data_IF_650910013302
#
_entry.id   IF_650910013302
#
_cell.length_a   1.000
_cell.length_b   1.000
_cell.length_c   1.000
_cell.angle_alpha   90.00
_cell.angle_beta   90.00
_cell.angle_gamma   90.00
#
_symmetry.space_group_name_H-M   'P 1'
#
loop_
_entity.id
_entity.type
_entity.pdbx_description
1 polymer ?
#
# COMPACT_ATOMS: atom_id res chain seq x y z
N UNK A 1 23.42 -2.11 -4.99
CA UNK A 1 23.17 -2.32 -4.43
C UNK A 1 23.29 -1.86 -3.04
N UNK A 2 22.21 -1.87 -2.31
CA UNK A 2 22.11 -0.97 -0.50
C UNK A 2 22.90 -1.68 0.29
N UNK A 3 24.03 -0.92 0.78
CA UNK A 3 25.10 -1.73 1.81
C UNK A 3 24.10 -1.62 3.11
N UNK A 4 24.11 -3.04 3.68
CA UNK A 4 22.87 -3.04 4.97
C UNK A 4 23.92 -2.62 5.93
N UNK A 5 23.59 -1.67 6.46
CA UNK A 5 24.68 -1.20 7.92
C UNK A 5 24.13 -2.26 9.02
N UNK A 6 24.89 -2.75 10.04
CA UNK A 6 24.75 -3.33 10.92
C UNK A 6 23.68 -2.75 12.03
N UNK A 7 22.63 -3.19 12.79
CA UNK A 7 22.48 -2.42 14.13
C UNK A 7 23.01 -2.05 15.13
N UNK A 8 24.23 -2.30 15.22
CA UNK A 8 25.32 -1.98 15.71
C UNK A 8 25.78 -0.68 15.79
N UNK A 9 25.40 -0.71 14.16
CA UNK A 9 25.75 1.13 13.93
C UNK A 9 24.84 2.30 13.80
N UNK A 10 23.54 2.01 14.58
CA UNK A 10 22.38 2.96 15.22
C UNK A 10 23.11 2.86 17.04
N UNK A 11 23.09 4.22 17.66
CA UNK A 11 23.23 4.40 18.83
C UNK A 11 21.81 4.12 19.30
N UNK A 12 22.46 2.74 20.49
CA UNK A 12 21.24 2.29 21.17
C UNK A 12 20.10 3.04 21.80
N UNK A 13 20.53 4.18 22.01
CA UNK A 13 19.83 5.18 22.90
C UNK A 13 18.31 5.64 21.92
N UNK A 14 18.53 5.12 20.27
CA UNK A 14 17.25 5.43 19.19
C UNK A 14 16.72 4.14 19.00
N UNK A 15 17.36 2.81 19.50
CA UNK A 15 16.46 1.63 18.99
C UNK A 15 15.44 1.75 19.51
N UNK A 16 14.77 2.08 20.63
CA UNK A 16 13.32 2.05 21.74
C UNK A 16 12.13 2.72 20.16
N UNK A 17 12.66 4.03 19.91
CA UNK A 17 12.39 4.94 19.22
C UNK A 17 12.27 4.28 17.97
N UNK A 18 12.81 4.03 16.92
CA UNK A 18 13.00 3.12 16.06
C UNK A 18 11.91 1.86 15.75
N UNK A 19 12.08 1.59 16.94
CA UNK A 19 10.94 0.01 17.29
C UNK A 19 9.66 0.70 17.48
N UNK A 20 9.52 1.76 18.09
CA UNK A 20 8.28 1.58 18.33
C UNK A 20 8.12 2.23 16.93
N UNK A 21 8.28 3.16 15.68
CA UNK A 21 8.02 3.39 15.01
C UNK A 21 7.79 2.41 13.78
N UNK A 22 8.54 1.40 13.64
CA UNK A 22 8.33 -0.02 12.95
C UNK A 22 7.07 -0.38 13.28
N UNK A 23 6.52 -0.41 14.78
CA UNK A 23 5.08 -0.82 15.46
C UNK A 23 3.99 -0.19 14.53
N UNK A 24 4.22 1.18 14.49
CA UNK A 24 3.44 2.31 14.02
C UNK A 24 3.28 2.04 12.34
N UNK A 25 4.49 1.63 11.57
CA UNK A 25 4.42 1.20 10.53
C UNK A 25 3.68 0.14 9.83
N UNK A 26 3.84 -1.13 11.05
CA UNK A 26 3.17 -2.34 10.99
C UNK A 26 1.84 -2.31 10.88
N UNK A 27 1.03 -1.09 12.09
CA UNK A 27 -0.07 -0.86 11.95
C UNK A 27 -0.99 -0.09 10.93
N UNK A 28 -0.20 0.64 10.41
CA UNK A 28 -0.34 1.73 9.54
C UNK A 28 -0.52 0.58 8.18
N UNK A 29 0.54 -0.59 7.57
CA UNK A 29 0.49 -1.55 7.10
C UNK A 29 -0.87 -1.98 7.37
N UNK A 30 -0.89 -2.77 7.96
CA UNK A 30 -2.26 -3.36 8.28
C UNK A 30 -3.51 -3.04 7.97
N UNK A 31 -4.00 -1.42 8.32
CA UNK A 31 -5.27 -0.46 7.96
C UNK A 31 -5.01 -0.16 5.98
N UNK A 32 -3.84 0.14 5.56
CA UNK A 32 -3.36 0.15 4.53
C UNK A 32 -4.12 -1.06 3.34
N UNK A 33 -3.72 -1.98 4.13
CA UNK A 33 -4.29 -3.34 3.10
C UNK A 33 -5.61 -3.55 3.44
N UNK A 34 -6.55 -3.24 4.55
CA UNK A 34 -7.91 -3.44 4.53
C UNK A 34 -8.52 -2.38 3.38
N UNK A 35 -8.19 -1.09 3.90
CA UNK A 35 -8.53 -0.08 2.61
C UNK A 35 -8.05 -0.59 1.37
N UNK A 36 -6.81 -0.96 0.83
CA UNK A 36 -7.15 -1.74 -0.07
C UNK A 36 -7.65 -2.71 -1.07
N UNK A 37 -8.02 -3.66 0.11
CA UNK A 37 -8.61 -4.63 -0.04
C UNK A 37 -10.16 -4.25 -0.43
N UNK A 38 -10.72 -3.50 0.07
CA UNK A 38 -12.35 -2.51 0.28
C UNK A 38 -12.11 -1.73 -1.20
N UNK A 39 -11.12 -1.20 -1.56
CA UNK A 39 -11.39 -0.39 -2.94
C UNK A 39 -10.89 -1.38 -3.91
N UNK A 40 -10.14 -2.51 -3.80
CA UNK A 40 -10.43 -3.69 -5.10
C UNK A 40 -12.08 -4.20 -5.15
N UNK A 41 -12.71 -4.64 -4.05
CA UNK A 41 -14.04 -4.91 -4.01
C UNK A 41 -14.69 -3.44 -4.65
N UNK A 42 -14.51 -2.32 -4.63
CA UNK A 42 -15.11 -1.24 -5.09
C UNK A 42 -15.20 -1.08 -6.64
N UNK A 43 -13.54 -1.05 -7.01
CA UNK A 43 -13.50 -1.22 -8.25
C UNK A 43 -14.04 -2.37 -8.84
N UNK A 44 -13.98 -3.40 -8.56
CA UNK A 44 -14.98 -4.88 -9.67
C UNK A 44 -16.23 -4.38 -9.41
N UNK A 45 -17.22 -3.64 -8.71
CA UNK A 45 -17.95 -2.84 -8.95
C UNK A 45 -18.10 -1.71 -10.21
N UNK A 46 -17.49 -0.98 -9.95
CA UNK A 46 -16.95 -0.12 -10.74
C UNK A 46 -17.06 -0.55 -12.53
N UNK A 47 -15.95 -1.54 -12.38
CA UNK A 47 -15.88 -2.69 -13.79
C UNK A 47 -17.13 -2.93 -14.63
N UNK A 48 -17.58 -3.70 -13.82
CA UNK A 48 -19.19 -4.24 -14.05
C UNK A 48 -19.84 -3.02 -14.58
N UNK A 49 -20.72 -2.49 -13.35
CA UNK A 49 -21.14 -0.58 -13.73
C UNK A 49 -20.80 -0.17 -15.03
N UNK A 50 -19.40 0.16 -15.06
CA UNK A 50 -18.93 0.42 -16.68
C UNK A 50 -19.09 -0.02 -17.77
N UNK A 51 -18.65 -1.76 -17.89
CA UNK A 51 -19.18 -2.52 -18.64
C UNK A 51 -20.55 -2.62 -19.12
N UNK A 52 -21.81 -2.31 -18.31
CA UNK A 52 -22.70 -2.81 -18.54
C UNK A 52 -23.58 -1.05 -18.72
N UNK A 53 -22.94 -0.33 -18.70
CA UNK A 53 -23.50 1.41 -19.07
C UNK A 53 -22.62 2.14 -20.12
N UNK A 54 -21.54 1.87 -20.19
CA UNK A 54 -21.01 2.13 -21.05
C UNK A 54 -21.55 3.01 -23.09
N UNK A 55 -22.11 2.55 -23.06
CA UNK A 55 -23.14 2.69 -24.22
C UNK A 55 -24.46 3.60 -23.89
N UNK A 56 -24.92 3.76 -22.81
CA UNK A 56 -26.48 4.45 -22.48
C UNK A 56 -26.11 5.56 -21.86
N UNK A 57 -24.60 5.98 -21.44
CA UNK A 57 -24.35 7.02 -20.10
C UNK A 57 -23.18 7.75 -20.61
N UNK A 58 -22.54 7.52 -21.81
CA UNK A 58 -21.60 8.10 -22.26
C UNK A 58 -21.59 9.40 -22.65
N UNK A 59 -22.52 10.35 -22.49
CA UNK A 59 -22.56 11.98 -22.66
C UNK A 59 -22.71 12.60 -21.34
N UNK A 60 -23.19 11.81 -19.96
CA UNK A 60 -23.86 12.23 -18.72
C UNK A 60 -22.48 12.21 -17.58
N UNK A 61 -22.38 13.54 -16.85
CA UNK A 61 -21.53 14.11 -16.66
C UNK A 61 -21.38 13.27 -14.90
N UNK A 62 -22.60 12.60 -14.96
CA UNK A 62 -21.85 11.37 -13.60
C UNK A 62 -21.02 9.96 -13.82
N UNK A 63 -21.05 10.01 -15.32
CA UNK A 63 -20.43 9.12 -16.10
C UNK A 63 -18.69 8.96 -16.06
N UNK A 64 -18.20 10.29 -16.26
CA UNK A 64 -17.50 11.17 -16.20
C UNK A 64 -16.37 10.85 -15.19
N UNK A 65 -17.31 11.11 -14.39
CA UNK A 65 -16.94 11.11 -12.44
C UNK A 65 -16.52 9.26 -12.58
N UNK A 66 -17.58 8.51 -12.63
CA UNK A 66 -17.05 7.09 -12.55
C UNK A 66 -15.96 6.84 -13.61
N UNK A 67 -15.70 7.30 -14.50
CA UNK A 67 -14.72 6.85 -15.56
C UNK A 67 -13.07 6.77 -14.52
N UNK A 68 -13.01 8.23 -14.27
CA UNK A 68 -11.99 8.88 -13.64
C UNK A 68 -11.77 8.32 -11.96
N UNK A 69 -12.90 7.93 -11.69
CA UNK A 69 -12.81 7.08 -10.18
C UNK A 69 -12.27 5.94 -10.28
N UNK A 70 -12.85 4.99 -11.48
CA UNK A 70 -12.01 3.76 -11.94
C UNK A 70 -10.46 3.81 -11.97
N UNK A 71 -10.19 5.30 -13.00
CA UNK A 71 -8.91 5.32 -13.47
C UNK A 71 -7.67 5.66 -12.65
N UNK A 72 -8.20 6.20 -11.17
CA UNK A 72 -7.37 6.74 -10.27
C UNK A 72 -7.48 5.58 -9.35
N UNK A 73 -8.29 4.50 -9.00
CA UNK A 73 -8.31 2.92 -8.48
C UNK A 73 -7.51 1.92 -9.21
N UNK A 74 -7.16 2.17 -10.33
CA UNK A 74 -6.36 1.30 -10.92
C UNK A 74 -5.27 1.54 -11.26
N UNK A 75 -4.71 3.03 -10.98
CA UNK A 75 -3.25 3.97 -10.98
C UNK A 75 -2.99 3.33 -9.18
N UNK A 76 -3.70 3.65 -8.15
CA UNK A 76 -3.72 2.87 -7.09
C UNK A 76 -3.02 1.35 -7.02
N UNK A 77 -3.97 0.80 -7.81
CA UNK A 77 -3.92 -0.58 -7.82
C UNK A 77 -2.23 -0.96 -8.17
N UNK A 78 -1.73 -0.49 -9.50
CA UNK A 78 -0.46 -0.36 -9.87
C UNK A 78 0.95 0.01 -9.12
N UNK A 79 0.46 0.92 -7.96
CA UNK A 79 1.82 1.32 -7.39
C UNK A 79 1.95 0.89 -6.40
N UNK A 80 1.58 -0.80 -5.59
CA UNK A 80 1.57 -1.66 -4.60
C UNK A 80 2.48 -1.39 -3.64
N UNK A 81 1.81 -0.16 -2.83
CA UNK A 81 2.05 0.73 -1.83
C UNK A 81 2.27 -0.36 -0.67
N UNK A 82 1.39 -1.58 -1.06
CA UNK A 82 1.61 -2.12 0.52
C UNK A 82 2.93 -3.29 0.35
N UNK A 83 3.26 -3.67 -0.73
CA UNK A 83 4.52 -4.13 -1.01
C UNK A 83 5.98 -3.32 -0.85
N UNK A 84 5.81 -1.72 -1.43
CA UNK A 84 6.43 -0.46 -0.86
C UNK A 84 6.79 -0.81 0.80
N UNK A 85 5.58 -0.75 1.38
CA UNK A 85 5.87 -0.42 2.89
C UNK A 85 6.19 -2.12 3.54
N UNK A 86 5.96 -2.71 2.94
CA UNK A 86 6.55 -4.33 3.67
C UNK A 86 7.93 -4.44 3.11
N UNK A 87 8.39 -4.15 2.51
CA UNK A 87 9.64 -4.19 1.67
C UNK A 87 10.87 -3.26 2.45
N UNK A 88 10.64 -1.83 3.11
CA UNK A 88 10.80 -1.09 3.66
C UNK A 88 10.81 -1.38 5.21
N UNK A 89 9.57 -2.18 6.04
CA UNK A 89 10.15 -2.73 7.22
C UNK A 89 10.95 -4.04 6.86
N UNK A 90 10.92 -5.14 6.36
CA UNK A 90 11.88 -6.40 5.70
C UNK A 90 13.23 -5.77 6.39
N UNK A 91 13.68 -4.46 5.31
CA UNK A 91 14.88 -4.12 5.36
C UNK A 91 15.36 -3.44 6.90
N UNK A 92 14.72 -3.50 7.69
CA UNK A 92 15.34 -2.92 9.14
C UNK A 92 15.13 -4.59 10.08
N UNK A 93 14.35 -5.98 9.30
CA UNK A 93 14.65 -6.76 10.69
C UNK A 93 15.58 -8.00 9.90
N UNK A 94 16.34 -7.76 8.45
CA UNK A 94 16.75 -8.61 7.78
C UNK A 94 18.50 -8.95 8.13
N UNK A 95 18.90 -8.68 9.33
CA UNK A 95 19.71 -8.84 10.43
C UNK A 95 19.48 -9.43 11.57
N UNK A 96 18.54 -10.04 12.47
CA UNK A 96 18.12 -9.66 13.47
C UNK A 96 17.85 -11.74 13.13
N UNK A 97 17.81 -12.55 13.11
CA UNK A 97 18.30 -13.75 13.26
C UNK A 97 19.80 -14.26 13.14
N UNK A 98 20.64 -13.82 13.50
CA UNK A 98 21.90 -14.72 13.97
C UNK A 98 21.99 -14.48 15.01
N UNK A 99 21.45 -15.39 16.09
CA UNK A 99 22.22 -15.76 16.81
C UNK A 99 21.20 -16.72 17.97
N UNK A 100 21.10 -17.99 17.74
CA UNK A 100 20.97 -18.40 18.81
C UNK A 100 21.15 -20.22 18.04
#
# INVERSE_FOLDING_TARGET
MVEQLPRTSIDPARHAAIDAQLKTLKLCARKLQAALSLQATELQILQRLYYKNKNQHRGALFWRSVSEMRRLMEKTEKRDLLGSINALRVRFYDKAQVQK
#
